data_IF_367678085700
#
_entry.id   IF_367678085700
#
_cell.length_a   1.000
_cell.length_b   1.000
_cell.length_c   1.000
_cell.angle_alpha   90.00
_cell.angle_beta   90.00
_cell.angle_gamma   90.00
#
_symmetry.space_group_name_H-M   'P 1'
#
loop_
_entity.id
_entity.type
_entity.pdbx_description
1 polymer ?
#
# COMPACT_ATOMS: atom_id res chain seq x y z
N UNK A 1 -9.58 -4.90 -0.19
CA UNK A 1 -8.33 -5.35 -1.43
C UNK A 1 -7.03 -6.01 -0.24
N UNK A 2 -7.06 -6.74 -0.24
CA UNK A 2 -6.32 -8.55 0.49
C UNK A 2 -5.30 -8.78 -0.36
N UNK A 3 -3.93 -8.93 -0.29
CA UNK A 3 -3.24 -9.64 -1.40
C UNK A 3 -1.76 -8.85 -1.10
N UNK A 4 -0.98 -10.14 -1.12
CA UNK A 4 0.48 -9.88 -1.59
C UNK A 4 0.50 -9.01 -2.78
N UNK A 5 1.55 -7.94 -2.69
CA UNK A 5 2.03 -7.21 -3.65
C UNK A 5 3.04 -7.55 -4.81
N UNK A 6 4.01 -8.53 -4.03
CA UNK A 6 5.02 -9.16 -4.89
C UNK A 6 4.55 -10.41 -5.01
N UNK A 7 5.21 -11.26 -5.98
CA UNK A 7 5.40 -12.97 -6.06
C UNK A 7 5.59 -13.68 -5.07
N UNK A 8 5.04 -13.16 -3.79
CA UNK A 8 5.21 -14.27 -2.72
C UNK A 8 3.68 -14.61 -2.27
N UNK A 9 3.45 -16.08 -2.32
CA UNK A 9 1.91 -16.44 -1.97
C UNK A 9 2.46 -17.51 -0.42
N UNK A 10 2.40 -17.10 1.13
CA UNK A 10 2.85 -17.70 1.72
C UNK A 10 1.99 -19.48 1.98
N UNK A 11 2.77 -20.56 1.59
CA UNK A 11 2.17 -21.39 1.83
C UNK A 11 1.89 -22.23 2.84
N UNK A 12 1.14 -22.75 3.17
CA UNK A 12 0.59 -23.74 4.93
C UNK A 12 1.89 -24.48 5.04
N UNK A 13 2.44 -24.93 6.02
CA UNK A 13 3.69 -25.77 6.82
C UNK A 13 3.88 -26.84 5.76
N UNK A 14 2.45 -27.56 5.56
CA UNK A 14 3.05 -28.99 4.76
C UNK A 14 3.34 -28.30 3.08
N UNK A 15 3.50 -27.51 2.65
CA UNK A 15 4.60 -26.84 1.53
C UNK A 15 3.29 -27.34 0.12
N UNK A 16 2.09 -27.04 0.18
CA UNK A 16 0.93 -27.38 -0.56
C UNK A 16 0.17 -26.40 -0.86
N UNK A 17 -0.54 -25.87 -0.37
CA UNK A 17 -1.51 -24.84 -0.64
C UNK A 17 -1.09 -23.17 0.15
N UNK A 18 -0.86 -22.27 -0.77
CA UNK A 18 -1.45 -20.97 -0.41
C UNK A 18 -2.34 -20.85 0.88
N UNK A 19 -2.06 -19.99 1.45
CA UNK A 19 -3.36 -19.64 2.69
C UNK A 19 -4.12 -18.61 2.48
N UNK A 20 -5.32 -19.57 2.55
CA UNK A 20 -6.56 -19.33 2.14
C UNK A 20 -7.37 -17.70 2.25
N UNK A 21 -6.46 -16.97 3.91
CA UNK A 21 -6.84 -16.02 3.85
C UNK A 21 -6.18 -15.10 2.42
N UNK A 22 -4.88 -15.22 2.58
CA UNK A 22 -4.30 -14.34 0.79
C UNK A 22 -4.07 -15.13 -0.01
N UNK A 23 -5.38 -16.12 -0.56
CA UNK A 23 -5.21 -16.26 -1.91
C UNK A 23 -5.26 -15.22 -2.45
N UNK A 24 -4.28 -15.45 -3.70
CA UNK A 24 -4.45 -14.44 -5.26
C UNK A 24 -5.72 -14.16 -5.57
N UNK A 25 -6.26 -13.27 -5.81
CA UNK A 25 -7.52 -12.65 -6.86
C UNK A 25 -7.03 -12.26 -8.12
N UNK A 26 -6.12 -12.91 -8.45
CA UNK A 26 -5.74 -12.01 -10.37
C UNK A 26 -6.61 -12.56 -10.90
N UNK A 27 -7.69 -11.63 -11.58
CA UNK A 27 -8.33 -12.44 -12.95
C UNK A 27 -8.54 -11.30 -14.03
N UNK A 28 -8.57 -11.90 -15.39
CA UNK A 28 -8.38 -11.20 -16.46
C UNK A 28 -8.84 -12.05 -17.47
N UNK A 29 -10.35 -11.20 -18.17
CA UNK A 29 -10.83 -11.58 -18.89
C UNK A 29 -11.65 -13.07 -18.47
N UNK A 30 -12.50 -12.89 -17.40
CA UNK A 30 -13.12 -13.90 -16.72
C UNK A 30 -12.72 -15.08 -15.89
N UNK A 31 -10.70 -15.13 -16.61
CA UNK A 31 -9.87 -16.54 -15.93
C UNK A 31 -8.80 -15.59 -14.84
N UNK A 32 -9.30 -16.89 -14.05
CA UNK A 32 -8.37 -16.42 -12.73
C UNK A 32 -6.93 -16.84 -13.43
N UNK A 33 -6.12 -16.02 -13.26
CA UNK A 33 -4.40 -16.20 -12.95
C UNK A 33 -3.61 -16.99 -12.29
N UNK A 34 -2.59 -18.24 -12.58
CA UNK A 34 -2.47 -18.62 -11.50
C UNK A 34 -0.86 -17.76 -11.26
N UNK A 35 -0.87 -17.17 -10.19
CA UNK A 35 0.66 -16.28 -9.19
C UNK A 35 1.66 -16.99 -9.51
N UNK A 36 2.02 -18.66 -10.39
CA UNK A 36 3.22 -19.09 -9.80
C UNK A 36 3.71 -18.81 -11.51
N UNK A 37 2.78 -18.23 -12.29
CA UNK A 37 3.27 -18.01 -13.63
C UNK A 37 3.17 -16.30 -14.01
N UNK A 38 3.70 -15.80 -13.18
CA UNK A 38 3.76 -14.12 -12.96
C UNK A 38 5.04 -13.99 -13.03
N UNK A 39 6.00 -12.78 -13.57
CA UNK A 39 7.49 -12.74 -13.63
C UNK A 39 7.70 -12.94 -11.90
N UNK A 40 9.22 -12.63 -12.05
CA UNK A 40 9.86 -12.40 -10.80
C UNK A 40 9.80 -11.43 -9.92
N UNK A 41 9.74 -10.27 -11.30
CA UNK A 41 9.88 -8.85 -10.51
C UNK A 41 8.26 -8.04 -10.09
N UNK A 42 7.54 -9.05 -10.32
CA UNK A 42 5.64 -8.94 -10.29
C UNK A 42 5.78 -7.95 -9.10
N UNK A 43 5.04 -6.93 -9.17
CA UNK A 43 4.57 -6.04 -8.07
C UNK A 43 3.08 -5.35 -8.44
N UNK A 44 2.21 -5.38 -7.67
CA UNK A 44 0.87 -5.19 -8.27
C UNK A 44 0.98 -3.78 -8.52
N UNK A 45 1.02 -3.08 -8.10
CA UNK A 45 1.02 -1.63 -8.33
C UNK A 45 0.93 -1.57 -10.24
N UNK A 46 2.26 -2.39 -10.11
CA UNK A 46 2.98 -2.07 -11.35
C UNK A 46 2.21 -2.62 -12.65
N UNK A 47 1.87 -3.90 -12.04
CA UNK A 47 1.12 -4.86 -13.27
C UNK A 47 -0.62 -4.55 -13.43
N UNK A 48 -1.06 -3.67 -12.19
CA UNK A 48 -2.49 -3.01 -12.51
C UNK A 48 -2.38 -1.88 -13.52
N UNK A 49 -1.04 -0.91 -13.59
CA UNK A 49 -1.14 -0.08 -14.03
C UNK A 49 -0.81 -0.50 -15.39
N UNK A 50 0.12 -1.46 -15.95
CA UNK A 50 0.62 -1.58 -17.22
C UNK A 50 -0.98 -2.63 -17.85
N UNK A 51 -1.61 -2.79 -16.95
CA UNK A 51 -2.91 -3.48 -18.07
C UNK A 51 -3.77 -3.02 -18.21
N UNK A 52 -4.06 -1.56 -17.20
CA UNK A 52 -4.63 -0.22 -17.44
C UNK A 52 -4.09 0.47 -18.95
N UNK A 53 -2.95 0.66 -19.15
CA UNK A 53 -1.72 1.16 -20.19
C UNK A 53 -2.38 0.20 -21.31
N UNK A 54 -2.54 -1.33 -21.34
CA UNK A 54 -2.22 -2.18 -22.08
C UNK A 54 -4.34 -1.66 -22.55
N UNK A 55 -5.14 -2.08 -22.15
CA UNK A 55 -6.47 -1.82 -21.94
C UNK A 55 -6.64 -0.49 -22.67
N UNK A 56 -6.42 0.51 -22.64
CA UNK A 56 -5.88 1.89 -23.26
C UNK A 56 -5.71 2.15 -24.51
N UNK A 57 -4.63 1.37 -24.71
CA UNK A 57 -3.82 0.99 -26.59
C UNK A 57 -4.68 0.03 -27.36
N UNK A 58 -5.51 -0.97 -26.81
CA UNK A 58 -6.43 -1.75 -27.29
C UNK A 58 -6.86 -1.11 -28.63
N UNK A 59 -6.59 -1.16 -29.73
CA UNK A 59 -7.50 -1.16 -31.12
C UNK A 59 -9.09 -1.57 -31.14
N UNK A 60 -9.44 -2.29 -30.21
CA UNK A 60 -10.69 -2.92 -29.91
C UNK A 60 -11.89 -1.45 -29.60
N UNK A 61 -10.69 -0.82 -29.15
CA UNK A 61 -12.06 0.44 -28.29
C UNK A 61 -12.22 1.06 -30.08
N UNK A 62 -11.86 0.83 -30.75
CA UNK A 62 -11.59 1.77 -32.31
C UNK A 62 -12.52 3.64 -31.93
N UNK A 63 -11.44 3.95 -31.48
CA UNK A 63 -11.96 5.32 -30.96
C UNK A 63 -13.33 5.70 -30.31
N UNK A 64 -14.03 4.49 -29.74
CA UNK A 64 -15.45 4.77 -28.92
C UNK A 64 -15.03 5.16 -27.50
N UNK A 65 -15.86 6.35 -26.53
CA UNK A 65 -15.32 5.85 -25.02
C UNK A 65 -15.59 4.64 -23.81
N UNK A 66 -14.84 4.45 -23.44
CA UNK A 66 -14.49 3.78 -22.61
C UNK A 66 -14.89 3.89 -20.89
N UNK A 67 -15.23 3.20 -20.03
CA UNK A 67 -15.32 3.35 -18.94
C UNK A 67 -14.18 2.78 -18.30
N UNK A 68 -13.30 3.21 -17.19
CA UNK A 68 -12.01 2.25 -16.79
C UNK A 68 -11.97 2.70 -15.37
N UNK A 69 -11.81 1.71 -14.42
CA UNK A 69 -12.03 2.09 -12.89
C UNK A 69 -10.95 0.70 -12.56
N UNK A 70 -9.69 1.68 -11.77
CA UNK A 70 -8.43 1.44 -11.48
C UNK A 70 -8.49 1.20 -9.50
N UNK A 71 -8.66 -0.51 -9.56
CA UNK A 71 -9.06 -0.50 -7.94
C UNK A 71 -7.54 -1.44 -7.42
N UNK A 72 -6.08 -0.16 -7.01
CA UNK A 72 -5.13 -0.90 -6.34
C UNK A 72 -5.17 -1.53 -5.24
N UNK A 73 -4.62 -2.27 -4.90
CA UNK A 73 -4.66 -2.95 -3.53
C UNK A 73 -3.57 -2.13 -2.53
N UNK A 74 -2.57 -2.29 -3.12
CA UNK A 74 -1.58 -0.87 -2.69
C UNK A 74 -2.14 0.05 -1.96
N UNK A 75 -2.37 1.14 -0.67
CA UNK A 75 -1.22 0.54 0.34
C UNK A 75 -1.77 -0.43 1.51
N UNK A 76 -2.36 -1.30 0.82
CA UNK A 76 -3.49 -2.15 1.97
C UNK A 76 -1.77 -2.98 2.83
N UNK A 77 -2.44 -3.83 3.87
CA UNK A 77 -1.39 -4.47 4.69
C UNK A 77 -1.20 -5.98 3.66
N UNK A 78 -0.66 -6.71 3.68
CA UNK A 78 0.94 -6.51 3.83
C UNK A 78 1.49 -5.32 3.10
N UNK A 79 2.50 -4.15 4.08
CA UNK A 79 3.22 -3.24 3.85
C UNK A 79 4.43 -3.88 3.13
N UNK A 80 4.74 -3.79 1.97
CA UNK A 80 5.46 -3.96 0.43
C UNK A 80 5.46 -3.07 -0.44
N UNK A 81 6.24 -2.61 -0.85
CA UNK A 81 6.97 -1.73 -1.98
C UNK A 81 8.51 -2.07 -2.30
N UNK A 82 8.76 -1.77 -3.65
CA UNK A 82 10.45 -1.69 -3.86
C UNK A 82 11.38 -0.83 -3.15
N UNK A 83 12.54 -2.02 -2.76
CA UNK A 83 13.51 -1.12 -2.17
C UNK A 83 14.21 -0.12 -2.30
N UNK A 84 13.76 0.22 -3.29
CA UNK A 84 14.39 1.66 -3.84
C UNK A 84 13.44 3.13 -3.61
N UNK A 85 11.97 2.30 -3.39
CA UNK A 85 10.89 3.54 -3.54
C UNK A 85 11.17 3.87 -1.51
N UNK A 86 11.42 2.67 -0.88
CA UNK A 86 11.67 2.91 0.54
C UNK A 86 12.54 3.39 1.01
N UNK A 87 13.80 3.62 0.46
CA UNK A 87 15.19 4.27 0.54
C UNK A 87 14.75 5.74 0.79
N UNK A 88 13.47 6.66 -0.57
CA UNK A 88 13.25 7.69 -0.30
C UNK A 88 12.43 8.30 1.03
N UNK A 89 12.02 7.37 2.09
CA UNK A 89 11.39 7.41 3.00
C UNK A 89 12.33 7.64 4.37
N UNK A 90 13.73 7.11 4.65
CA UNK A 90 14.57 6.80 5.63
C UNK A 90 14.97 7.82 6.39
N UNK A 91 14.17 7.42 7.67
CA UNK A 91 14.46 8.25 8.67
C UNK A 91 13.19 9.39 8.48
N UNK A 92 12.40 9.51 8.01
CA UNK A 92 11.69 10.59 8.01
C UNK A 92 10.28 10.43 8.86
N UNK A 93 10.43 9.14 8.78
CA UNK A 93 9.35 9.03 10.45
C UNK A 93 9.66 8.40 11.90
N UNK A 94 10.86 8.97 12.22
CA UNK A 94 11.66 8.91 13.20
C UNK A 94 10.88 10.07 14.74
N UNK A 95 10.21 10.95 13.98
CA UNK A 95 9.56 11.29 15.15
C UNK A 95 8.38 11.39 15.36
N UNK A 96 7.77 10.01 15.10
CA UNK A 96 6.95 9.53 15.51
C UNK A 96 5.23 10.16 14.94
N UNK A 97 4.13 9.29 15.21
CA UNK A 97 2.61 9.49 14.67
C UNK A 97 2.64 10.82 14.78
N UNK A 98 2.58 11.51 16.50
CA UNK A 98 2.31 12.48 16.97
C UNK A 98 2.82 14.01 15.85
N UNK A 99 3.89 13.67 16.08
CA UNK A 99 4.89 14.85 15.15
C UNK A 99 4.23 14.84 13.80
N UNK A 100 4.16 13.78 13.03
CA UNK A 100 3.70 13.62 11.83
C UNK A 100 2.22 14.60 11.23
N UNK A 101 1.35 13.84 12.67
CA UNK A 101 0.03 14.71 12.63
C UNK A 101 0.17 15.84 12.52
N UNK A 102 0.69 16.34 13.44
CA UNK A 102 0.79 18.36 13.41
C UNK A 102 1.59 18.55 12.34
N UNK A 103 2.61 18.20 11.64
CA UNK A 103 2.67 18.47 10.23
C UNK A 103 1.96 18.58 9.29
N UNK A 104 1.08 17.03 9.01
CA UNK A 104 0.16 17.07 7.58
C UNK A 104 -1.35 18.18 8.28
N UNK A 105 -1.42 18.37 9.53
CA UNK A 105 -2.25 19.50 10.05
C UNK A 105 -1.76 20.77 9.57
N UNK A 106 -1.02 21.05 9.75
CA UNK A 106 -0.09 22.29 9.55
C UNK A 106 -0.27 22.42 8.04
N UNK A 107 0.28 21.93 7.08
CA UNK A 107 0.57 21.69 6.01
C UNK A 107 -1.38 21.83 5.41
N UNK A 108 -2.01 21.02 5.72
CA UNK A 108 -3.44 20.97 5.35
C UNK A 108 -4.00 22.33 5.49
N UNK A 109 -3.97 23.23 6.54
CA UNK A 109 -4.27 24.98 6.25
C UNK A 109 -3.39 25.55 5.81
N UNK A 110 -2.40 25.39 5.48
CA UNK A 110 -1.58 26.27 4.16
C UNK A 110 -2.21 26.15 2.67
N UNK A 111 -2.37 24.73 3.05
CA UNK A 111 -3.23 24.39 1.38
C UNK A 111 -4.74 24.82 1.70
N UNK A 112 -5.20 24.89 2.75
CA UNK A 112 -7.03 25.62 2.41
C UNK A 112 -7.93 24.32 2.39
N UNK A 113 -7.10 22.73 2.77
CA UNK A 113 -7.99 21.89 2.45
C UNK A 113 -8.73 22.04 3.64
N UNK A 114 -8.22 22.42 5.02
CA UNK A 114 -8.94 22.16 6.01
C UNK A 114 -9.31 24.12 6.12
N UNK A 115 -10.51 24.57 7.53
CA UNK A 115 -10.54 26.00 8.11
C UNK A 115 -9.57 26.06 8.81
N UNK A 116 -9.64 27.25 9.14
CA UNK A 116 -8.59 27.74 10.56
C UNK A 116 -9.28 27.95 11.77
N UNK A 117 -8.68 28.05 12.57
CA UNK A 117 -9.01 27.67 13.55
C UNK A 117 -10.12 26.22 13.86
N UNK A 118 -10.01 25.41 13.05
CA UNK A 118 -10.13 23.49 13.28
C UNK A 118 -9.51 23.17 14.52
N UNK A 119 -10.31 22.89 15.69
CA UNK A 119 -10.15 21.75 16.70
C UNK A 119 -9.51 20.30 15.94
N UNK A 120 -8.37 19.57 16.04
CA UNK A 120 -8.43 18.32 15.53
C UNK A 120 -8.58 17.24 16.25
N UNK A 121 -9.30 16.23 15.68
CA UNK A 121 -10.04 15.04 16.64
C UNK A 121 -8.35 14.74 17.47
N UNK A 122 -9.24 14.38 18.83
CA UNK A 122 -8.02 13.23 19.76
C UNK A 122 -7.23 12.19 19.11
N UNK A 123 -6.38 11.41 19.54
CA UNK A 123 -5.77 10.12 18.70
C UNK A 123 -6.27 9.25 19.45
N UNK A 124 -7.25 8.76 18.97
CA UNK A 124 -7.63 7.31 19.56
C UNK A 124 -6.86 5.77 18.78
N UNK A 125 -6.65 5.28 19.58
CA UNK A 125 -5.48 4.43 18.94
C UNK A 125 -5.97 2.47 20.11
N UNK A 126 -6.01 1.54 19.20
CA UNK A 126 -6.06 -0.03 20.01
C UNK A 126 -4.42 -0.45 20.30
N UNK A 127 -3.97 0.35 19.82
CA UNK A 127 -2.17 0.23 20.41
C UNK A 127 -2.26 0.09 21.76
N UNK A 128 -1.61 -0.72 22.60
CA UNK A 128 -1.45 -0.67 24.03
C UNK A 128 -0.38 0.26 24.44
N UNK A 129 0.78 0.49 23.77
CA UNK A 129 1.72 1.92 23.98
C UNK A 129 1.78 3.02 22.77
N UNK A 130 1.83 3.96 23.54
CA UNK A 130 2.17 5.14 22.62
C UNK A 130 3.32 5.64 22.25
N UNK A 131 4.12 6.30 21.48
CA UNK A 131 5.33 6.34 20.54
C UNK A 131 5.74 6.31 21.85
N UNK A 132 5.99 7.69 22.90
CA UNK A 132 7.17 8.01 23.83
C UNK A 132 7.31 6.97 24.53
N UNK A 133 6.30 5.76 24.64
CA UNK A 133 6.32 4.47 26.07
C UNK A 133 6.89 3.56 25.49
N UNK A 134 7.62 3.63 23.78
CA UNK A 134 8.27 2.64 22.85
C UNK A 134 9.72 2.55 23.40
N UNK A 135 10.29 1.52 23.63
CA UNK A 135 11.27 0.99 23.22
C UNK A 135 12.42 1.64 21.76
N UNK A 136 13.47 2.05 21.61
CA UNK A 136 14.07 2.42 20.56
C UNK A 136 13.89 1.77 19.89
N UNK A 137 14.00 0.01 19.84
CA UNK A 137 13.90 -0.51 18.84
C UNK A 137 12.39 -0.89 18.38
N UNK A 138 11.41 -0.80 19.16
CA UNK A 138 10.26 -0.64 18.48
C UNK A 138 9.65 0.79 18.03
N UNK A 139 10.25 1.86 18.51
CA UNK A 139 10.42 2.97 17.33
C UNK A 139 10.96 2.66 15.99
N UNK A 140 11.94 2.03 15.66
CA UNK A 140 12.96 2.06 14.73
C UNK A 140 11.92 1.13 13.64
N UNK A 141 11.53 -0.33 14.30
CA UNK A 141 10.68 -0.50 13.95
C UNK A 141 8.93 0.31 12.65
N UNK A 142 8.59 0.49 14.03
CA UNK A 142 7.17 1.01 13.53
C UNK A 142 7.61 2.64 12.68
N UNK A 143 8.61 2.75 12.51
CA UNK A 143 9.14 4.08 11.72
C UNK A 143 9.53 3.33 10.51
N UNK A 144 9.86 2.03 10.63
CA UNK A 144 10.23 1.44 9.14
C UNK A 144 8.93 0.77 8.41
N UNK A 145 8.07 0.40 8.88
CA UNK A 145 6.56 0.35 8.45
C UNK A 145 6.05 1.09 7.99
N UNK A 146 6.20 3.07 8.54
CA UNK A 146 5.31 4.26 7.93
C UNK A 146 6.56 4.22 6.41
N UNK A 147 7.84 3.92 6.42
CA UNK A 147 8.75 4.39 5.61
C UNK A 147 8.57 2.78 4.08
N UNK A 148 7.75 1.94 4.74
CA UNK A 148 7.36 0.85 3.46
C UNK A 148 5.93 1.42 3.12
N UNK A 149 4.80 2.26 3.80
CA UNK A 149 3.55 2.52 3.49
C UNK A 149 3.58 3.94 2.55
N UNK A 150 4.92 4.78 2.75
CA UNK A 150 4.75 6.25 2.04
C UNK A 150 4.70 6.21 0.80
#
# INVERSE_FOLDING_TARGET
GAGNHFKYFPRDKAGGTPISFMRSLYVEDDKELNPDDFPEDFYSTTVYTDKALEFLQSEQRAGRPFFGSMTYTAPHWPYQAPPEIIAKYRGKYDHGPAVLRRERLKRALELGIIPDGIEPHQVETSRDKAWKDLTDEEKRYESRIMEIYA
#
